data_IF_143920360751
#
_entry.id   IF_143920360751
#
_cell.length_a   1.000
_cell.length_b   1.000
_cell.length_c   1.000
_cell.angle_alpha   90.00
_cell.angle_beta   90.00
_cell.angle_gamma   90.00
#
_symmetry.space_group_name_H-M   'P 1'
#
loop_
_entity.id
_entity.type
_entity.pdbx_description
1 polymer ?
#
# COMPACT_ATOMS: atom_id res chain seq x y z
N UNK A 1 14.48 -17.79 -35.35
CA UNK A 1 13.06 -16.55 -34.60
C UNK A 1 13.77 -16.05 -33.93
N UNK A 2 13.63 -14.61 -33.60
CA UNK A 2 14.40 -14.14 -32.46
C UNK A 2 12.30 -14.27 -31.20
N UNK A 3 12.40 -14.66 -30.65
CA UNK A 3 11.55 -14.57 -29.76
C UNK A 3 11.20 -12.86 -29.27
N UNK A 4 10.00 -12.70 -28.80
CA UNK A 4 9.39 -11.52 -28.42
C UNK A 4 10.09 -11.52 -27.09
N UNK A 5 10.52 -10.20 -26.59
CA UNK A 5 10.88 -9.62 -25.44
C UNK A 5 10.08 -10.30 -24.58
N UNK A 6 10.58 -10.94 -23.29
CA UNK A 6 9.94 -11.06 -21.77
C UNK A 6 8.99 -9.75 -21.59
N UNK A 7 7.95 -9.51 -21.32
CA UNK A 7 6.94 -8.70 -20.64
C UNK A 7 6.91 -9.41 -19.11
N UNK A 8 7.50 -8.26 -18.28
CA UNK A 8 7.50 -8.63 -16.73
C UNK A 8 5.99 -7.89 -16.44
N UNK A 9 4.87 -8.59 -16.04
CA UNK A 9 4.26 -7.96 -15.32
C UNK A 9 4.08 -8.23 -13.91
N UNK A 10 3.97 -7.29 -12.88
CA UNK A 10 4.27 -7.40 -11.30
C UNK A 10 2.81 -7.42 -11.26
N UNK A 11 2.13 -8.58 -9.89
CA UNK A 11 0.48 -8.60 -10.27
C UNK A 11 0.27 -8.57 -8.31
N UNK A 12 1.39 -7.95 -7.48
CA UNK A 12 0.97 -8.22 -5.78
C UNK A 12 1.54 -6.51 -5.45
N UNK A 13 1.16 -5.50 -6.17
CA UNK A 13 1.97 -3.93 -5.96
C UNK A 13 0.78 -3.42 -5.14
N UNK A 14 1.58 -3.01 -4.16
CA UNK A 14 0.14 -2.49 -3.01
C UNK A 14 0.40 -0.84 -3.13
N UNK A 15 -0.85 -0.32 -2.95
CA UNK A 15 -0.57 1.28 -3.13
C UNK A 15 -1.48 1.52 -1.76
N UNK A 16 -1.49 3.08 -1.28
CA UNK A 16 -2.57 3.45 -0.49
C UNK A 16 -2.77 5.14 -0.84
N UNK A 17 -4.23 5.38 -0.68
CA UNK A 17 -4.30 6.97 -0.94
C UNK A 17 -4.65 7.95 0.50
N UNK A 18 -4.24 8.90 0.26
CA UNK A 18 -4.63 9.67 2.06
C UNK A 18 -5.58 9.19 2.42
N UNK A 19 -6.88 9.57 2.22
CA UNK A 19 -8.16 9.25 2.36
C UNK A 19 -8.12 8.29 3.26
N UNK A 20 -7.84 6.84 2.69
CA UNK A 20 -7.82 4.96 3.54
C UNK A 20 -6.44 5.72 4.52
N UNK A 21 -5.60 5.52 4.41
CA UNK A 21 -4.30 5.95 5.14
C UNK A 21 -5.17 6.82 6.39
N UNK A 22 -5.06 8.01 6.78
CA UNK A 22 -6.12 8.49 7.06
C UNK A 22 -7.41 7.97 8.22
N UNK A 23 -7.63 7.45 7.34
CA UNK A 23 -8.97 6.58 8.10
C UNK A 23 -8.26 5.31 9.36
N UNK A 24 -7.35 4.41 8.62
CA UNK A 24 -6.60 3.25 9.04
C UNK A 24 -6.22 4.05 9.98
N UNK A 25 -5.27 5.43 10.75
CA UNK A 25 -4.87 5.80 11.56
C UNK A 25 -5.74 6.10 12.89
N UNK A 26 -7.21 6.47 12.59
CA UNK A 26 -8.27 6.64 13.78
C UNK A 26 -8.85 5.01 14.26
N UNK A 27 -8.65 4.41 13.15
CA UNK A 27 -8.98 2.77 13.55
C UNK A 27 -7.77 2.44 14.42
N UNK A 28 -6.57 2.85 13.91
CA UNK A 28 -5.33 2.51 14.96
C UNK A 28 -5.63 2.85 16.37
N UNK A 29 -6.00 4.16 16.53
CA UNK A 29 -6.05 4.86 18.23
C UNK A 29 -7.09 4.34 18.79
N UNK A 30 -8.45 3.42 17.74
CA UNK A 30 -9.53 2.55 18.20
C UNK A 30 -9.37 1.79 19.29
N UNK A 31 -10.37 0.58 19.84
CA UNK A 31 -10.39 -0.33 20.99
C UNK A 31 -10.45 -1.37 20.13
N UNK A 32 -10.62 -1.38 19.03
CA UNK A 32 -10.87 -2.81 18.35
C UNK A 32 -9.41 -3.96 18.66
N UNK A 33 -10.48 -5.39 18.55
CA UNK A 33 -9.26 -6.26 19.47
C UNK A 33 -9.08 -7.29 17.64
N UNK A 34 -9.49 -6.64 16.39
CA UNK A 34 -9.15 -7.79 15.23
C UNK A 34 -7.82 -7.81 15.20
N UNK A 35 -7.07 -8.98 14.55
CA UNK A 35 -6.01 -9.29 14.36
C UNK A 35 -5.31 -8.97 13.80
N UNK A 36 -5.66 -8.01 12.89
CA UNK A 36 -4.77 -7.09 11.89
C UNK A 36 -4.63 -5.29 12.69
N UNK A 37 -4.90 -5.50 13.57
CA UNK A 37 -5.05 -4.01 14.54
C UNK A 37 -3.34 -4.14 14.99
N UNK A 38 -2.59 -5.39 15.38
CA UNK A 38 -1.21 -5.32 15.10
C UNK A 38 -0.12 -4.87 14.34
N UNK A 39 -0.49 -4.80 13.17
CA UNK A 39 -0.04 -4.70 11.57
C UNK A 39 -0.57 -2.74 11.79
N UNK A 40 -1.74 -2.58 11.77
CA UNK A 40 -2.76 -1.38 11.87
C UNK A 40 -1.66 -0.58 12.90
N UNK A 41 -1.67 -0.85 14.08
CA UNK A 41 -1.01 0.22 14.91
C UNK A 41 0.50 0.04 15.04
N UNK A 42 1.56 -0.86 14.20
CA UNK A 42 2.46 -0.56 14.35
C UNK A 42 2.73 0.49 12.49
N UNK A 43 1.74 0.38 11.44
CA UNK A 43 2.02 1.26 10.53
C UNK A 43 1.62 2.53 10.41
N UNK A 44 0.26 2.83 11.33
CA UNK A 44 -0.56 4.35 11.17
C UNK A 44 -0.50 4.80 12.70
N UNK A 45 0.18 4.25 13.73
CA UNK A 45 -0.09 4.96 15.02
C UNK A 45 1.69 4.75 15.76
N UNK A 46 2.48 3.65 14.88
CA UNK A 46 4.16 4.48 15.19
C UNK A 46 4.48 6.06 14.64
N UNK A 47 5.84 6.15 16.14
CA UNK A 47 6.67 7.52 15.25
C UNK A 47 8.02 7.01 14.98
N UNK A 48 8.05 5.25 15.05
CA UNK A 48 9.47 5.00 14.45
C UNK A 48 9.42 5.16 12.93
N UNK A 49 10.73 5.84 12.56
CA UNK A 49 11.10 6.19 11.38
C UNK A 49 11.26 4.97 10.15
N UNK A 50 11.41 4.17 10.67
CA UNK A 50 11.72 2.69 9.48
C UNK A 50 9.71 3.13 8.83
N UNK A 51 8.75 3.01 9.52
CA UNK A 51 7.01 2.85 9.23
C UNK A 51 6.50 4.29 8.55
N UNK A 52 7.58 5.59 8.92
CA UNK A 52 7.73 6.30 8.10
C UNK A 52 8.05 6.43 6.36
N UNK A 53 9.22 5.87 6.47
CA UNK A 53 9.65 5.56 5.05
C UNK A 53 8.66 4.55 4.35
N UNK A 54 7.96 3.80 4.86
CA UNK A 54 7.11 2.95 4.19
C UNK A 54 5.88 3.50 3.64
N UNK A 55 5.74 4.35 4.04
CA UNK A 55 4.41 5.44 2.94
C UNK A 55 5.06 5.39 2.01
N UNK A 56 6.09 6.64 1.70
CA UNK A 56 6.37 6.68 0.51
C UNK A 56 6.23 6.16 -0.53
N UNK A 57 6.73 5.03 -1.00
CA UNK A 57 6.87 3.65 -2.18
C UNK A 57 5.51 4.08 -1.98
N UNK A 58 4.39 3.62 -1.01
CA UNK A 58 2.38 3.36 -1.05
C UNK A 58 2.20 4.41 -1.88
N UNK A 59 2.51 5.73 -1.43
CA UNK A 59 1.93 6.70 -1.95
C UNK A 59 2.04 7.72 -3.35
N UNK A 60 3.20 7.24 -3.40
CA UNK A 60 3.95 7.85 -5.20
C UNK A 60 3.74 6.55 -6.49
N UNK A 61 2.60 6.63 -6.94
CA UNK A 61 2.10 6.03 -7.78
C UNK A 61 2.54 6.53 -9.38
N UNK A 62 4.18 7.86 -9.22
CA UNK A 62 4.49 8.66 -10.44
C UNK A 62 5.89 8.20 -10.20
N UNK A 63 6.88 9.58 -10.09
CA UNK A 63 8.18 9.53 -10.75
C UNK A 63 8.71 8.31 -9.90
N UNK A 64 8.71 8.20 -8.61
CA UNK A 64 9.82 7.29 -7.73
C UNK A 64 9.48 5.65 -8.40
N UNK A 65 7.77 5.47 -8.42
CA UNK A 65 7.84 4.24 -8.61
C UNK A 65 7.76 3.93 -9.85
N UNK A 66 7.81 4.56 -11.05
CA UNK A 66 8.01 4.41 -12.59
C UNK A 66 9.98 4.27 -12.92
N UNK A 67 10.46 5.25 -12.17
CA UNK A 67 12.20 4.75 -12.20
C UNK A 67 12.35 3.57 -11.73
N UNK A 68 11.68 3.34 -10.09
CA UNK A 68 12.22 1.77 -10.15
C UNK A 68 12.04 0.48 -11.25
N UNK A 69 10.82 1.03 -11.45
CA UNK A 69 10.19 -0.17 -12.73
C UNK A 69 11.23 -0.20 -13.85
N UNK A 70 11.69 0.90 -14.49
CA UNK A 70 12.00 1.23 -15.27
C UNK A 70 13.68 0.61 -15.40
N UNK A 71 14.38 0.57 -14.32
CA UNK A 71 15.52 0.30 -13.61
C UNK A 71 16.01 -1.09 -13.34
N UNK A 72 14.70 -1.64 -13.36
CA UNK A 72 14.43 -3.20 -13.09
C UNK A 72 13.92 -4.14 -14.18
N UNK A 73 13.46 -3.26 -15.32
CA UNK A 73 12.51 -4.05 -16.35
C UNK A 73 11.60 -3.95 -15.94
N UNK A 74 10.82 -3.66 -15.18
CA UNK A 74 9.12 -4.30 -14.98
C UNK A 74 8.23 -3.40 -16.20
N UNK A 75 7.48 -4.31 -16.64
CA UNK A 75 6.96 -3.58 -17.92
C UNK A 75 5.31 -2.97 -17.57
N UNK A 76 4.85 -3.32 -16.40
CA UNK A 76 3.49 -3.36 -15.50
C UNK A 76 3.61 -4.02 -14.26
N UNK A 77 2.48 -2.72 -13.24
CA UNK A 77 2.44 -3.14 -11.85
C UNK A 77 0.56 -3.23 -12.23
N UNK A 78 -0.03 -4.64 -11.76
CA UNK A 78 -1.17 -4.67 -11.13
C UNK A 78 -1.48 -4.22 -9.63
N UNK A 79 -1.99 -2.56 -9.39
CA UNK A 79 -2.42 -2.03 -8.76
C UNK A 79 -3.38 -2.50 -7.41
N UNK A 80 -3.20 -2.79 -5.94
CA UNK A 80 -4.02 -2.86 -5.37
C UNK A 80 -4.11 -2.66 -3.98
N UNK A 81 -4.70 -1.97 -3.01
CA UNK A 81 -5.19 -1.48 -2.02
C UNK A 81 -4.23 -2.27 -1.15
N UNK A 82 -3.39 -1.46 -0.33
CA UNK A 82 -2.98 -2.36 0.62
C UNK A 82 -3.18 -2.73 1.67
N UNK A 83 -3.11 -3.73 2.51
CA UNK A 83 -3.87 -4.82 3.63
C UNK A 83 -3.95 -3.55 4.67
N UNK A 84 -5.34 -3.56 5.53
CA UNK A 84 -6.43 -4.08 4.91
C UNK A 84 -6.96 -3.72 4.50
N UNK A 85 -7.04 -2.65 3.19
CA UNK A 85 -7.58 -2.08 2.88
C UNK A 85 -9.30 -1.13 3.17
N UNK A 86 -10.17 -0.90 3.20
CA UNK A 86 -11.27 -0.60 3.98
C UNK A 86 -12.07 -1.38 4.72
N UNK A 87 -11.50 -2.41 4.80
CA UNK A 87 -12.11 -3.97 5.89
C UNK A 87 -12.07 -3.48 7.46
N UNK A 88 -11.83 -3.05 8.01
CA UNK A 88 -11.71 -2.36 9.00
C UNK A 88 -12.27 -1.16 9.64
N UNK A 89 -12.85 -0.68 8.47
CA UNK A 89 -13.93 0.52 8.75
C UNK A 89 -16.12 0.24 9.01
N UNK A 90 -16.46 0.89 9.43
CA UNK A 90 -17.86 0.67 9.88
C UNK A 90 -18.55 0.86 8.09
N UNK A 91 -19.53 0.09 7.57
CA UNK A 91 -20.33 -0.27 6.31
C UNK A 91 -20.28 1.36 6.35
N UNK A 92 -20.92 2.62 6.79
CA UNK A 92 -20.93 3.76 5.72
C UNK A 92 -19.70 4.41 5.60
N UNK A 93 -18.16 4.14 6.25
CA UNK A 93 -17.26 4.41 5.77
C UNK A 93 -16.42 3.89 5.10
N UNK A 94 -16.71 2.59 4.71
CA UNK A 94 -16.14 1.84 3.55
C UNK A 94 -16.41 1.81 2.14
N UNK A 95 -17.70 2.95 1.97
CA UNK A 95 -18.19 3.83 0.75
C UNK A 95 -17.88 4.73 0.10
#
# INVERSE_FOLDING_TARGET
>A
MNSAPLRRIATEEAFIIPEVSAGLQQVAAGPSRNSDMQLVRRIYASKDTYYANFFQPLQDLGELRLRDMDDNGVDMQVLSLTAPGVQLFDADTAT
#
